data_IF_496050274736
#
_entry.id   IF_496050274736
#
_cell.length_a   1.000
_cell.length_b   1.000
_cell.length_c   1.000
_cell.angle_alpha   90.00
_cell.angle_beta   90.00
_cell.angle_gamma   90.00
#
_symmetry.space_group_name_H-M   'P 1'
#
loop_
_entity.id
_entity.type
_entity.pdbx_description
1 polymer ?
2 non-polymer ?
3 non-polymer ?
4 water ?
#
# COMPACT_ATOMS: atom_id res chain seq x y z
N UNK A 22 1.04 -27.40 32.02
CA UNK A 22 1.30 -26.14 32.77
C UNK A 22 1.93 -25.08 31.89
N UNK A 23 1.21 -23.99 31.57
CA UNK A 23 1.75 -22.93 30.73
C UNK A 23 2.69 -22.01 31.51
N UNK A 24 3.76 -21.56 30.86
CA UNK A 24 4.71 -20.68 31.52
C UNK A 24 4.94 -19.36 30.81
N UNK A 25 5.19 -18.33 31.60
CA UNK A 25 5.48 -17.00 31.10
C UNK A 25 7.00 -16.92 31.13
N UNK A 26 7.66 -16.71 29.97
CA UNK A 26 9.13 -16.63 29.94
C UNK A 26 9.66 -15.59 30.92
N UNK A 27 10.86 -15.81 31.44
CA UNK A 27 11.45 -14.88 32.40
C UNK A 27 11.60 -13.51 31.75
N UNK A 28 11.08 -12.49 32.44
CA UNK A 28 11.08 -11.10 32.00
C UNK A 28 9.88 -10.72 31.17
N UNK A 29 9.18 -11.69 30.57
CA UNK A 29 8.01 -11.33 29.78
C UNK A 29 6.87 -11.10 30.77
N UNK A 30 5.85 -10.38 30.32
CA UNK A 30 4.69 -10.11 31.15
C UNK A 30 3.51 -10.81 30.49
N UNK A 31 2.78 -11.61 31.26
CA UNK A 31 1.63 -12.34 30.73
C UNK A 31 0.38 -11.95 31.50
N UNK A 32 -0.40 -11.04 30.94
CA UNK A 32 -1.60 -10.53 31.61
C UNK A 32 -2.77 -10.32 30.66
N UNK A 33 -3.89 -10.98 30.97
CA UNK A 33 -5.13 -10.86 30.19
C UNK A 33 -5.04 -11.26 28.72
N UNK A 34 -4.58 -12.48 28.47
CA UNK A 34 -4.47 -13.02 27.12
C UNK A 34 -3.45 -12.24 26.28
N UNK A 35 -2.56 -11.53 26.94
CA UNK A 35 -1.53 -10.76 26.24
C UNK A 35 -0.17 -11.20 26.73
N UNK A 36 0.67 -11.66 25.82
CA UNK A 36 2.00 -12.08 26.20
C UNK A 36 2.95 -11.02 25.65
N UNK A 37 3.61 -10.32 26.56
CA UNK A 37 4.51 -9.23 26.21
C UNK A 37 5.95 -9.63 26.45
N UNK A 38 6.68 -9.80 25.35
CA UNK A 38 8.08 -10.19 25.41
C UNK A 38 8.98 -9.26 24.61
N UNK A 39 8.61 -8.00 24.45
CA UNK A 39 9.44 -7.06 23.70
C UNK A 39 10.73 -6.76 24.45
N UNK A 40 11.69 -6.25 23.69
CA UNK A 40 12.99 -5.80 24.20
C UNK A 40 13.77 -6.75 25.09
N UNK A 41 13.67 -8.05 24.83
CA UNK A 41 14.38 -9.00 25.68
C UNK A 41 15.56 -9.72 25.04
N UNK A 42 15.87 -9.39 23.79
CA UNK A 42 16.97 -10.06 23.14
C UNK A 42 16.74 -11.54 22.92
N UNK A 43 15.49 -12.00 23.02
CA UNK A 43 15.21 -13.42 22.83
C UNK A 43 15.79 -13.86 21.49
N UNK A 44 16.28 -15.10 21.41
CA UNK A 44 16.86 -15.60 20.17
C UNK A 44 15.95 -16.54 19.40
N UNK A 45 14.78 -16.86 19.97
CA UNK A 45 13.80 -17.71 19.30
C UNK A 45 12.44 -17.58 19.97
N UNK A 46 11.38 -17.92 19.24
CA UNK A 46 10.04 -17.84 19.76
C UNK A 46 9.85 -18.72 20.99
N UNK A 47 9.31 -18.17 22.08
CA UNK A 47 9.10 -18.95 23.29
C UNK A 47 7.99 -20.00 23.08
N UNK A 48 8.13 -21.15 23.75
CA UNK A 48 7.13 -22.19 23.65
C UNK A 48 6.44 -22.36 24.99
N UNK A 49 5.40 -23.19 25.03
CA UNK A 49 4.64 -23.43 26.25
C UNK A 49 3.87 -22.20 26.71
N UNK A 50 3.55 -21.29 25.80
CA UNK A 50 2.80 -20.11 26.16
C UNK A 50 1.35 -20.48 26.43
N UNK A 51 0.62 -19.66 27.20
CA UNK A 51 -0.78 -19.92 27.51
C UNK A 51 -1.63 -20.14 26.25
N UNK A 52 -2.30 -21.30 26.16
CA UNK A 52 -3.15 -21.62 25.00
C UNK A 52 -4.17 -20.57 24.58
N UNK A 53 -4.61 -19.74 25.52
CA UNK A 53 -5.61 -18.71 25.20
C UNK A 53 -5.01 -17.36 24.79
N UNK A 54 -3.70 -17.29 24.62
CA UNK A 54 -3.06 -16.03 24.25
C UNK A 54 -3.69 -15.43 22.99
N UNK A 55 -4.13 -14.18 23.09
CA UNK A 55 -4.77 -13.50 21.96
C UNK A 55 -3.83 -12.56 21.21
N UNK A 56 -2.84 -12.03 21.91
CA UNK A 56 -1.87 -11.13 21.30
C UNK A 56 -0.49 -11.49 21.83
N UNK A 57 0.43 -11.73 20.92
CA UNK A 57 1.79 -12.10 21.27
C UNK A 57 2.73 -11.02 20.71
N UNK A 58 3.48 -10.38 21.59
CA UNK A 58 4.39 -9.29 21.19
C UNK A 58 5.83 -9.72 21.36
N UNK A 59 6.52 -9.94 20.25
CA UNK A 59 7.91 -10.36 20.26
C UNK A 59 8.81 -9.32 19.59
N UNK A 60 8.33 -8.09 19.55
CA UNK A 60 9.05 -6.98 18.95
C UNK A 60 10.41 -6.72 19.58
N UNK A 61 11.35 -6.24 18.77
CA UNK A 61 12.69 -5.90 19.23
C UNK A 61 13.43 -7.00 19.98
N UNK A 62 13.60 -8.14 19.31
CA UNK A 62 14.33 -9.25 19.89
C UNK A 62 15.37 -9.65 18.86
N UNK A 63 15.96 -10.83 19.01
CA UNK A 63 16.99 -11.28 18.07
C UNK A 63 16.64 -12.60 17.39
N UNK A 64 15.34 -12.83 17.21
CA UNK A 64 14.89 -14.06 16.57
C UNK A 64 15.39 -14.13 15.12
N UNK A 65 16.00 -15.24 14.75
CA UNK A 65 16.54 -15.38 13.39
C UNK A 65 15.66 -16.18 12.43
N UNK A 66 14.76 -16.99 12.95
CA UNK A 66 13.90 -17.78 12.08
C UNK A 66 12.67 -18.33 12.80
N UNK A 67 11.65 -18.68 12.01
CA UNK A 67 10.42 -19.24 12.54
C UNK A 67 10.35 -20.71 12.08
N UNK A 68 10.53 -21.64 13.02
CA UNK A 68 10.48 -23.07 12.73
C UNK A 68 9.05 -23.58 12.76
N UNK A 69 8.80 -24.73 12.15
CA UNK A 69 7.45 -25.29 12.09
C UNK A 69 6.74 -25.53 13.43
N UNK A 70 7.49 -25.70 14.51
CA UNK A 70 6.85 -25.93 15.79
C UNK A 70 6.61 -24.68 16.64
N UNK A 71 7.26 -23.59 16.27
CA UNK A 71 7.17 -22.33 17.00
C UNK A 71 5.79 -21.83 17.44
N UNK A 72 4.75 -22.07 16.65
CA UNK A 72 3.43 -21.57 17.06
C UNK A 72 2.32 -22.59 17.31
N UNK A 73 2.66 -23.69 17.98
CA UNK A 73 1.66 -24.70 18.28
C UNK A 73 0.79 -24.33 19.49
N UNK A 74 -0.47 -24.75 19.45
CA UNK A 74 -1.41 -24.51 20.54
C UNK A 74 -1.76 -23.04 20.82
N UNK A 75 -1.60 -22.19 19.81
CA UNK A 75 -1.94 -20.77 19.91
C UNK A 75 -3.10 -20.56 18.95
N UNK A 76 -4.19 -21.27 19.23
CA UNK A 76 -5.38 -21.25 18.39
C UNK A 76 -6.26 -20.01 18.54
N UNK A 77 -6.04 -19.22 19.57
CA UNK A 77 -6.85 -18.02 19.74
C UNK A 77 -6.07 -16.75 19.41
N UNK A 78 -4.83 -16.90 18.99
CA UNK A 78 -3.98 -15.76 18.67
C UNK A 78 -4.47 -14.95 17.47
N UNK A 79 -4.95 -13.72 17.70
CA UNK A 79 -5.39 -12.89 16.59
C UNK A 79 -4.34 -11.86 16.15
N UNK A 80 -3.29 -11.67 16.94
CA UNK A 80 -2.25 -10.71 16.60
C UNK A 80 -0.84 -11.22 16.92
N UNK A 81 0.06 -11.13 15.97
CA UNK A 81 1.43 -11.58 16.19
C UNK A 81 2.36 -10.45 15.76
N UNK A 82 3.19 -9.99 16.68
CA UNK A 82 4.10 -8.91 16.39
C UNK A 82 5.52 -9.43 16.47
N UNK A 83 6.22 -9.40 15.33
CA UNK A 83 7.59 -9.88 15.27
C UNK A 83 8.48 -8.76 14.73
N UNK A 84 7.89 -7.56 14.67
CA UNK A 84 8.58 -6.38 14.22
C UNK A 84 9.96 -6.27 14.88
N UNK A 85 10.94 -5.81 14.09
CA UNK A 85 12.31 -5.60 14.53
C UNK A 85 13.04 -6.80 15.11
N UNK A 86 13.21 -7.82 14.29
CA UNK A 86 13.97 -8.99 14.70
C UNK A 86 15.05 -9.16 13.62
N UNK A 87 15.58 -10.38 13.47
CA UNK A 87 16.59 -10.64 12.46
C UNK A 87 16.14 -11.87 11.69
N UNK A 88 14.83 -11.97 11.48
CA UNK A 88 14.27 -13.12 10.75
C UNK A 88 14.70 -13.16 9.29
N UNK A 89 15.35 -14.24 8.89
CA UNK A 89 15.79 -14.39 7.50
C UNK A 89 15.18 -15.61 6.81
N UNK A 90 14.33 -16.33 7.53
CA UNK A 90 13.68 -17.51 6.95
C UNK A 90 12.49 -17.99 7.79
N UNK A 91 11.40 -18.31 7.10
CA UNK A 91 10.19 -18.79 7.75
C UNK A 91 9.67 -20.05 7.04
N UNK A 92 9.73 -21.18 7.74
CA UNK A 92 9.27 -22.44 7.19
C UNK A 92 7.87 -22.32 6.62
N UNK A 93 7.61 -23.01 5.50
CA UNK A 93 6.27 -22.92 4.93
C UNK A 93 5.21 -23.40 5.92
N UNK A 94 4.08 -22.71 5.98
CA UNK A 94 3.02 -23.07 6.90
C UNK A 94 3.32 -22.92 8.38
N UNK A 95 4.45 -22.30 8.73
CA UNK A 95 4.79 -22.12 10.14
C UNK A 95 3.71 -21.37 10.90
N UNK A 96 2.97 -20.52 10.20
CA UNK A 96 1.90 -19.73 10.81
C UNK A 96 0.54 -20.39 10.66
N UNK A 97 0.49 -21.47 9.87
CA UNK A 97 -0.77 -22.17 9.61
C UNK A 97 -1.55 -22.55 10.85
N UNK A 98 -0.87 -23.10 11.87
CA UNK A 98 -1.62 -23.47 13.06
C UNK A 98 -2.28 -22.32 13.82
N UNK A 99 -2.03 -21.09 13.39
CA UNK A 99 -2.64 -19.91 14.02
C UNK A 99 -3.94 -19.68 13.27
N UNK A 100 -4.88 -20.60 13.45
CA UNK A 100 -6.17 -20.57 12.76
C UNK A 100 -7.06 -19.36 12.96
N UNK A 101 -6.67 -18.46 13.87
CA UNK A 101 -7.48 -17.26 14.08
C UNK A 101 -6.67 -15.98 13.92
N UNK A 102 -5.47 -16.10 13.37
CA UNK A 102 -4.59 -14.95 13.17
C UNK A 102 -5.15 -13.91 12.19
N UNK A 103 -5.32 -12.67 12.66
CA UNK A 103 -5.84 -11.60 11.81
C UNK A 103 -4.78 -10.57 11.41
N UNK A 104 -3.77 -10.41 12.25
CA UNK A 104 -2.72 -9.44 11.97
C UNK A 104 -1.34 -10.06 12.12
N UNK A 105 -0.51 -9.89 11.10
CA UNK A 105 0.85 -10.42 11.16
C UNK A 105 1.78 -9.26 10.81
N UNK A 106 2.65 -8.90 11.74
CA UNK A 106 3.56 -7.79 11.55
C UNK A 106 4.96 -8.32 11.51
N UNK A 107 5.58 -8.31 10.34
CA UNK A 107 6.93 -8.84 10.17
C UNK A 107 7.92 -7.77 9.75
N UNK A 108 7.51 -6.51 9.88
CA UNK A 108 8.35 -5.40 9.51
C UNK A 108 9.67 -5.36 10.27
N UNK A 109 10.67 -4.79 9.61
CA UNK A 109 12.02 -4.66 10.16
C UNK A 109 12.67 -6.00 10.45
N UNK A 110 12.77 -6.81 9.41
CA UNK A 110 13.41 -8.10 9.51
C UNK A 110 14.27 -8.30 8.28
N UNK A 111 14.72 -9.52 8.04
CA UNK A 111 15.57 -9.79 6.88
C UNK A 111 14.97 -10.82 5.94
N UNK A 112 13.66 -10.75 5.70
CA UNK A 112 13.00 -11.69 4.81
C UNK A 112 13.41 -11.44 3.36
N UNK A 113 13.56 -12.52 2.60
CA UNK A 113 13.95 -12.46 1.20
C UNK A 113 12.72 -12.58 0.32
N UNK A 114 11.67 -13.15 0.89
CA UNK A 114 10.42 -13.34 0.18
C UNK A 114 9.31 -13.47 1.21
N UNK A 115 8.06 -13.36 0.77
CA UNK A 115 6.94 -13.47 1.68
C UNK A 115 6.75 -14.92 2.08
N UNK A 116 6.17 -15.16 3.28
CA UNK A 116 5.95 -16.52 3.76
C UNK A 116 4.80 -17.28 3.09
N UNK A 117 5.06 -18.53 2.74
CA UNK A 117 4.05 -19.37 2.10
C UNK A 117 3.07 -19.94 3.11
N UNK A 118 1.85 -20.22 2.64
CA UNK A 118 0.79 -20.81 3.44
C UNK A 118 0.55 -20.08 4.75
N UNK A 119 -0.10 -18.92 4.67
CA UNK A 119 -0.42 -18.14 5.86
C UNK A 119 -1.89 -18.36 6.20
N UNK A 120 -2.26 -18.15 7.47
CA UNK A 120 -3.65 -18.33 7.91
C UNK A 120 -4.63 -17.64 6.97
N UNK A 121 -5.69 -18.34 6.60
CA UNK A 121 -6.69 -17.80 5.69
C UNK A 121 -7.55 -16.73 6.36
N UNK A 122 -7.38 -16.54 7.65
CA UNK A 122 -8.14 -15.54 8.38
C UNK A 122 -7.44 -14.19 8.37
N UNK A 123 -6.19 -14.20 7.93
CA UNK A 123 -5.35 -13.00 7.91
C UNK A 123 -6.00 -11.77 7.29
N UNK A 124 -6.07 -10.68 8.07
CA UNK A 124 -6.67 -9.46 7.59
C UNK A 124 -5.64 -8.40 7.23
N UNK A 125 -4.50 -8.41 7.90
CA UNK A 125 -3.48 -7.41 7.64
C UNK A 125 -2.08 -7.97 7.71
N UNK A 126 -1.27 -7.64 6.71
CA UNK A 126 0.10 -8.11 6.67
C UNK A 126 1.02 -6.92 6.47
N UNK A 127 2.05 -6.83 7.29
CA UNK A 127 2.97 -5.73 7.14
C UNK A 127 4.36 -6.33 7.11
N UNK A 128 5.08 -6.05 6.05
CA UNK A 128 6.44 -6.57 5.93
C UNK A 128 7.32 -5.43 5.47
N UNK A 129 7.11 -4.27 6.08
CA UNK A 129 7.86 -3.07 5.78
C UNK A 129 9.30 -3.25 6.22
N UNK A 130 10.21 -2.66 5.46
CA UNK A 130 11.63 -2.70 5.77
C UNK A 130 12.25 -4.09 5.94
N UNK A 131 12.21 -4.86 4.87
CA UNK A 131 12.79 -6.20 4.84
C UNK A 131 13.73 -6.23 3.65
N UNK A 132 13.91 -7.39 3.04
CA UNK A 132 14.78 -7.50 1.87
C UNK A 132 14.07 -8.32 0.81
N UNK A 133 12.79 -8.02 0.62
CA UNK A 133 11.96 -8.72 -0.35
C UNK A 133 12.40 -8.40 -1.77
N UNK A 134 12.54 -9.45 -2.60
CA UNK A 134 12.93 -9.27 -3.99
C UNK A 134 11.93 -9.98 -4.90
N UNK A 135 11.10 -10.84 -4.32
CA UNK A 135 10.10 -11.54 -5.12
C UNK A 135 8.79 -11.71 -4.37
N UNK A 136 7.69 -11.37 -5.03
CA UNK A 136 6.35 -11.51 -4.46
C UNK A 136 5.59 -12.58 -5.25
N UNK A 137 5.60 -13.81 -4.77
CA UNK A 137 4.93 -14.90 -5.46
C UNK A 137 3.41 -14.81 -5.36
N UNK A 138 2.73 -15.03 -6.47
CA UNK A 138 1.27 -14.99 -6.47
C UNK A 138 0.69 -16.07 -5.55
N UNK A 139 1.49 -17.12 -5.35
CA UNK A 139 1.10 -18.25 -4.51
C UNK A 139 0.92 -17.95 -3.03
N UNK A 140 1.69 -17.01 -2.50
CA UNK A 140 1.57 -16.67 -1.08
C UNK A 140 0.20 -16.10 -0.76
N UNK A 141 -0.40 -15.42 -1.74
CA UNK A 141 -1.69 -14.77 -1.56
C UNK A 141 -2.93 -15.55 -2.00
N UNK A 142 -2.74 -16.73 -2.57
CA UNK A 142 -3.89 -17.53 -3.00
C UNK A 142 -4.73 -17.97 -1.82
N UNK A 143 -6.03 -17.68 -1.88
CA UNK A 143 -6.91 -18.09 -0.79
C UNK A 143 -7.05 -17.12 0.37
N UNK A 144 -6.14 -16.18 0.52
CA UNK A 144 -6.22 -15.22 1.63
C UNK A 144 -7.35 -14.23 1.32
N UNK A 145 -8.59 -14.69 1.49
CA UNK A 145 -9.76 -13.89 1.17
C UNK A 145 -10.26 -12.94 2.24
N UNK A 146 -9.56 -12.84 3.37
CA UNK A 146 -9.99 -11.93 4.42
C UNK A 146 -9.07 -10.71 4.46
N UNK A 147 -7.95 -10.81 3.74
CA UNK A 147 -6.97 -9.73 3.68
C UNK A 147 -7.53 -8.41 3.20
N UNK A 148 -7.39 -7.36 4.01
CA UNK A 148 -7.85 -6.05 3.58
C UNK A 148 -6.73 -5.03 3.45
N UNK A 149 -5.64 -5.24 4.17
CA UNK A 149 -4.51 -4.32 4.13
C UNK A 149 -3.18 -5.04 3.97
N UNK A 150 -2.34 -4.53 3.06
CA UNK A 150 -1.01 -5.08 2.83
C UNK A 150 -0.02 -3.94 2.68
N UNK A 151 1.04 -3.96 3.48
CA UNK A 151 2.08 -2.94 3.44
C UNK A 151 3.40 -3.63 3.13
N UNK A 152 4.02 -3.29 2.00
CA UNK A 152 5.29 -3.91 1.61
C UNK A 152 6.38 -2.91 1.32
N UNK A 153 6.31 -1.75 1.96
CA UNK A 153 7.30 -0.73 1.69
C UNK A 153 8.71 -0.98 2.15
N UNK A 154 9.61 -0.15 1.65
CA UNK A 154 11.03 -0.21 1.98
C UNK A 154 11.65 -1.61 1.79
N UNK A 155 11.59 -2.09 0.56
CA UNK A 155 12.19 -3.36 0.18
C UNK A 155 12.90 -3.11 -1.15
N UNK A 156 13.98 -3.86 -1.43
CA UNK A 156 14.72 -3.68 -2.69
C UNK A 156 13.97 -4.26 -3.89
N UNK A 157 12.73 -4.67 -3.64
CA UNK A 157 11.88 -5.25 -4.69
C UNK A 157 11.87 -4.47 -6.01
N UNK A 158 11.81 -5.19 -7.12
CA UNK A 158 11.78 -4.58 -8.45
C UNK A 158 10.50 -5.05 -9.14
N UNK A 159 10.04 -4.30 -10.13
CA UNK A 159 8.82 -4.66 -10.84
C UNK A 159 8.87 -6.08 -11.38
N UNK A 160 10.07 -6.53 -11.75
CA UNK A 160 10.24 -7.88 -12.28
C UNK A 160 10.04 -8.93 -11.19
N UNK A 161 10.27 -8.54 -9.94
CA UNK A 161 10.12 -9.45 -8.82
C UNK A 161 8.67 -9.69 -8.42
N UNK A 162 7.75 -8.97 -9.02
CA UNK A 162 6.34 -9.14 -8.69
C UNK A 162 5.60 -9.89 -9.78
N UNK A 163 5.30 -11.16 -9.54
CA UNK A 163 4.59 -11.95 -10.53
C UNK A 163 3.30 -11.21 -10.87
N UNK A 164 2.86 -11.32 -12.12
CA UNK A 164 1.65 -10.65 -12.54
C UNK A 164 0.46 -11.23 -11.81
N UNK A 165 -0.50 -10.37 -11.47
CA UNK A 165 -1.69 -10.82 -10.75
C UNK A 165 -1.34 -11.43 -9.41
N UNK A 166 -0.16 -11.10 -8.88
CA UNK A 166 0.28 -11.64 -7.60
C UNK A 166 -0.71 -11.40 -6.47
N UNK A 167 -1.39 -10.25 -6.50
CA UNK A 167 -2.35 -9.93 -5.46
C UNK A 167 -3.78 -10.31 -5.80
N UNK A 168 -4.01 -10.74 -7.03
CA UNK A 168 -5.35 -11.11 -7.49
C UNK A 168 -6.12 -12.02 -6.53
N UNK A 169 -5.42 -12.97 -5.91
CA UNK A 169 -6.06 -13.90 -5.00
C UNK A 169 -6.82 -13.35 -3.80
N UNK A 170 -6.56 -12.09 -3.44
CA UNK A 170 -7.23 -11.48 -2.29
C UNK A 170 -8.47 -10.70 -2.71
N UNK A 171 -9.59 -11.41 -2.77
CA UNK A 171 -10.89 -10.86 -3.17
C UNK A 171 -11.48 -9.77 -2.28
N UNK A 172 -10.83 -9.46 -1.17
CA UNK A 172 -11.37 -8.45 -0.25
C UNK A 172 -10.36 -7.34 0.01
N UNK A 173 -9.19 -7.45 -0.60
CA UNK A 173 -8.12 -6.46 -0.44
C UNK A 173 -8.65 -5.04 -0.71
N UNK A 174 -8.47 -4.16 0.26
CA UNK A 174 -8.96 -2.79 0.11
C UNK A 174 -7.83 -1.79 0.01
N UNK A 175 -6.70 -2.14 0.62
CA UNK A 175 -5.56 -1.25 0.67
C UNK A 175 -4.27 -2.00 0.38
N UNK A 176 -3.40 -1.41 -0.42
CA UNK A 176 -2.10 -2.03 -0.65
C UNK A 176 -1.12 -0.88 -0.80
N UNK A 177 0.07 -1.05 -0.22
CA UNK A 177 1.09 -0.02 -0.30
C UNK A 177 2.48 -0.62 -0.53
N UNK A 178 3.13 -0.17 -1.59
CA UNK A 178 4.47 -0.60 -1.92
C UNK A 178 5.17 0.73 -2.12
N UNK A 179 5.93 1.15 -1.12
CA UNK A 179 6.60 2.44 -1.16
C UNK A 179 8.09 2.29 -0.88
N UNK A 180 8.86 3.26 -1.38
CA UNK A 180 10.31 3.27 -1.21
C UNK A 180 10.98 1.94 -1.60
N UNK A 181 10.61 1.44 -2.76
CA UNK A 181 11.19 0.20 -3.30
C UNK A 181 11.79 0.55 -4.66
N UNK A 182 12.11 -0.46 -5.47
CA UNK A 182 12.67 -0.22 -6.79
C UNK A 182 11.72 -0.43 -7.95
N UNK A 183 10.43 -0.59 -7.67
CA UNK A 183 9.50 -0.82 -8.77
C UNK A 183 9.49 0.40 -9.69
N UNK A 184 9.27 0.15 -10.97
CA UNK A 184 9.29 1.20 -11.98
C UNK A 184 7.96 1.35 -12.72
N UNK A 185 7.06 0.39 -12.51
CA UNK A 185 5.74 0.44 -13.13
C UNK A 185 4.69 -0.07 -12.17
N UNK A 186 3.47 0.42 -12.31
CA UNK A 186 2.38 -0.02 -11.46
C UNK A 186 2.16 -1.52 -11.69
N UNK A 187 2.02 -2.29 -10.61
CA UNK A 187 1.81 -3.74 -10.77
C UNK A 187 0.58 -4.05 -11.62
N UNK A 188 0.69 -5.08 -12.45
CA UNK A 188 -0.42 -5.50 -13.30
C UNK A 188 -1.29 -6.47 -12.52
N UNK A 189 -2.56 -6.57 -12.90
CA UNK A 189 -3.47 -7.50 -12.25
C UNK A 189 -3.77 -7.22 -10.79
N UNK A 190 -4.17 -5.99 -10.47
CA UNK A 190 -4.50 -5.63 -9.11
C UNK A 190 -5.95 -5.98 -8.83
N UNK A 191 -6.25 -6.50 -7.63
CA UNK A 191 -7.63 -6.87 -7.30
C UNK A 191 -8.58 -5.68 -7.45
N UNK A 192 -9.71 -5.88 -8.13
CA UNK A 192 -10.70 -4.81 -8.34
C UNK A 192 -11.39 -4.31 -7.07
N UNK A 193 -11.21 -5.00 -5.96
CA UNK A 193 -11.84 -4.57 -4.71
C UNK A 193 -11.09 -3.37 -4.11
N UNK A 194 -9.86 -3.14 -4.57
CA UNK A 194 -9.03 -2.05 -4.07
C UNK A 194 -9.69 -0.67 -4.01
N UNK A 195 -9.55 0.02 -2.88
CA UNK A 195 -10.08 1.37 -2.75
C UNK A 195 -8.88 2.32 -2.62
N UNK A 196 -7.75 1.78 -2.21
CA UNK A 196 -6.54 2.59 -2.05
C UNK A 196 -5.30 1.91 -2.59
N UNK A 197 -4.58 2.61 -3.45
CA UNK A 197 -3.34 2.10 -4.03
C UNK A 197 -2.24 3.11 -3.76
N UNK A 198 -1.31 2.76 -2.88
CA UNK A 198 -0.23 3.67 -2.53
C UNK A 198 1.10 3.16 -3.01
N UNK A 199 1.72 3.92 -3.91
CA UNK A 199 3.01 3.57 -4.49
C UNK A 199 3.96 4.76 -4.41
N UNK A 200 3.89 5.51 -3.32
CA UNK A 200 4.75 6.67 -3.17
C UNK A 200 6.23 6.32 -2.95
N UNK A 201 7.11 7.19 -3.43
CA UNK A 201 8.53 7.00 -3.24
C UNK A 201 9.24 5.84 -3.92
N UNK A 202 8.75 5.44 -5.08
CA UNK A 202 9.40 4.35 -5.81
C UNK A 202 10.18 4.96 -6.99
N UNK A 203 10.25 4.25 -8.09
CA UNK A 203 10.95 4.75 -9.26
C UNK A 203 10.10 4.56 -10.50
N UNK A 204 8.79 4.76 -10.34
CA UNK A 204 7.86 4.62 -11.45
C UNK A 204 8.11 5.79 -12.40
N UNK A 205 8.14 5.52 -13.71
CA UNK A 205 8.39 6.56 -14.69
C UNK A 205 7.17 6.98 -15.49
N UNK A 206 6.19 6.08 -15.60
CA UNK A 206 4.97 6.39 -16.35
C UNK A 206 3.76 5.63 -15.80
N UNK A 207 2.58 6.15 -16.10
CA UNK A 207 1.34 5.53 -15.66
C UNK A 207 0.60 5.03 -16.90
N UNK A 208 0.58 3.72 -17.10
CA UNK A 208 -0.11 3.13 -18.25
C UNK A 208 -1.53 2.75 -17.85
N UNK A 209 -2.46 2.92 -18.78
CA UNK A 209 -3.87 2.61 -18.53
C UNK A 209 -4.14 1.16 -18.20
N UNK A 210 -3.29 0.26 -18.70
CA UNK A 210 -3.46 -1.17 -18.45
C UNK A 210 -3.40 -1.55 -16.97
N UNK A 211 -2.41 -1.03 -16.24
CA UNK A 211 -2.27 -1.36 -14.83
C UNK A 211 -3.49 -0.96 -14.00
N UNK A 212 -4.13 0.15 -14.36
CA UNK A 212 -5.29 0.62 -13.62
C UNK A 212 -6.60 0.05 -14.16
N UNK A 213 -6.50 -0.87 -15.11
CA UNK A 213 -7.70 -1.46 -15.71
C UNK A 213 -8.49 -2.34 -14.76
N UNK A 214 -9.78 -2.02 -14.59
CA UNK A 214 -10.63 -2.80 -13.71
C UNK A 214 -10.80 -2.29 -12.29
N UNK A 215 -10.01 -1.30 -11.89
CA UNK A 215 -10.08 -0.75 -10.53
C UNK A 215 -11.24 0.23 -10.40
N UNK A 216 -12.46 -0.31 -10.55
CA UNK A 216 -13.67 0.49 -10.49
C UNK A 216 -14.00 1.03 -9.10
N UNK A 217 -13.35 0.51 -8.07
CA UNK A 217 -13.61 0.97 -6.70
C UNK A 217 -12.51 1.87 -6.14
N UNK A 218 -11.41 2.01 -6.87
CA UNK A 218 -10.29 2.84 -6.39
C UNK A 218 -10.70 4.28 -6.08
N UNK A 219 -10.49 4.70 -4.83
CA UNK A 219 -10.82 6.05 -4.38
C UNK A 219 -9.57 6.92 -4.22
N UNK A 220 -8.47 6.30 -3.80
CA UNK A 220 -7.24 7.05 -3.60
C UNK A 220 -6.11 6.41 -4.36
N UNK A 221 -5.30 7.24 -5.01
CA UNK A 221 -4.16 6.75 -5.79
C UNK A 221 -2.95 7.63 -5.45
N UNK A 222 -2.00 7.06 -4.72
CA UNK A 222 -0.81 7.82 -4.35
C UNK A 222 0.38 7.45 -5.21
N UNK A 223 0.86 8.39 -6.00
CA UNK A 223 2.01 8.14 -6.88
C UNK A 223 3.05 9.21 -6.66
N UNK A 224 3.00 9.85 -5.50
CA UNK A 224 3.94 10.91 -5.19
C UNK A 224 5.38 10.41 -5.03
N UNK A 225 6.33 11.32 -5.26
CA UNK A 225 7.74 11.03 -5.14
C UNK A 225 8.27 9.88 -5.97
N UNK A 226 7.92 9.87 -7.25
CA UNK A 226 8.39 8.87 -8.20
C UNK A 226 9.08 9.64 -9.32
N UNK A 227 9.23 9.03 -10.49
CA UNK A 227 9.86 9.73 -11.60
C UNK A 227 8.93 9.79 -12.81
N UNK A 228 7.63 9.84 -12.54
CA UNK A 228 6.64 9.86 -13.60
C UNK A 228 6.78 11.08 -14.52
N UNK A 229 6.83 10.82 -15.82
CA UNK A 229 6.97 11.89 -16.79
C UNK A 229 5.73 12.03 -17.67
N UNK A 230 4.87 11.03 -17.64
CA UNK A 230 3.65 11.06 -18.44
C UNK A 230 2.56 10.13 -17.94
N UNK A 231 1.32 10.49 -18.22
CA UNK A 231 0.15 9.71 -17.84
C UNK A 231 -0.66 9.46 -19.10
N UNK A 232 -0.67 8.23 -19.58
CA UNK A 232 -1.42 7.89 -20.79
C UNK A 232 -2.88 8.32 -20.71
N UNK A 233 -3.45 8.70 -21.85
CA UNK A 233 -4.85 9.09 -21.88
C UNK A 233 -5.62 7.79 -21.65
N UNK A 234 -6.73 7.87 -20.93
CA UNK A 234 -7.51 6.67 -20.64
C UNK A 234 -7.14 6.06 -19.31
N UNK A 235 -6.04 6.54 -18.71
CA UNK A 235 -5.58 6.04 -17.42
C UNK A 235 -6.59 6.28 -16.32
N UNK A 236 -6.88 7.55 -16.06
CA UNK A 236 -7.83 7.91 -15.02
C UNK A 236 -9.24 7.42 -15.32
N UNK A 237 -9.54 7.19 -16.60
CA UNK A 237 -10.86 6.70 -16.97
C UNK A 237 -11.07 5.26 -16.51
N UNK A 238 -9.99 4.57 -16.19
CA UNK A 238 -10.10 3.19 -15.70
C UNK A 238 -10.38 3.18 -14.21
N UNK A 239 -10.24 4.34 -13.57
CA UNK A 239 -10.51 4.50 -12.14
C UNK A 239 -11.58 5.57 -12.10
N UNK A 240 -12.76 5.27 -12.68
CA UNK A 240 -13.88 6.21 -12.75
C UNK A 240 -14.38 6.79 -11.43
N UNK A 241 -14.09 6.13 -10.32
CA UNK A 241 -14.58 6.65 -9.05
C UNK A 241 -13.49 7.21 -8.15
N UNK A 242 -12.29 7.36 -8.72
CA UNK A 242 -11.14 7.90 -7.99
C UNK A 242 -11.44 9.31 -7.44
N UNK A 243 -11.19 9.51 -6.16
CA UNK A 243 -11.45 10.81 -5.55
C UNK A 243 -10.14 11.57 -5.26
N UNK A 244 -9.07 10.84 -4.99
CA UNK A 244 -7.80 11.51 -4.67
C UNK A 244 -6.61 11.04 -5.50
N UNK A 245 -5.96 11.99 -6.15
CA UNK A 245 -4.80 11.69 -6.97
C UNK A 245 -3.61 12.54 -6.53
N UNK A 246 -2.59 11.89 -5.98
CA UNK A 246 -1.38 12.60 -5.55
C UNK A 246 -0.28 12.24 -6.53
N UNK A 247 0.16 13.22 -7.31
CA UNK A 247 1.22 13.00 -8.28
C UNK A 247 2.32 14.03 -8.07
N UNK A 248 2.33 14.66 -6.90
CA UNK A 248 3.34 15.66 -6.60
C UNK A 248 4.74 15.06 -6.55
N UNK A 249 5.73 15.91 -6.76
CA UNK A 249 7.14 15.49 -6.72
C UNK A 249 7.48 14.42 -7.74
N UNK A 250 7.11 14.67 -8.99
CA UNK A 250 7.38 13.75 -10.08
C UNK A 250 8.00 14.54 -11.23
N UNK A 251 7.93 14.01 -12.45
CA UNK A 251 8.50 14.71 -13.61
C UNK A 251 7.47 14.92 -14.71
N UNK A 252 6.30 15.43 -14.34
CA UNK A 252 5.24 15.67 -15.30
C UNK A 252 5.50 16.94 -16.12
N UNK A 253 5.25 16.86 -17.42
CA UNK A 253 5.44 17.98 -18.32
C UNK A 253 4.12 18.72 -18.57
N UNK A 254 3.02 18.11 -18.11
CA UNK A 254 1.69 18.70 -18.25
C UNK A 254 0.71 17.92 -17.38
N UNK A 255 -0.41 18.55 -17.01
CA UNK A 255 -1.39 17.87 -16.18
C UNK A 255 -1.89 16.61 -16.88
N UNK A 256 -2.11 15.53 -16.11
CA UNK A 256 -2.59 14.30 -16.74
C UNK A 256 -3.95 14.53 -17.43
N UNK A 257 -4.19 13.79 -18.50
CA UNK A 257 -5.44 13.94 -19.23
C UNK A 257 -6.60 13.19 -18.61
N UNK A 258 -7.82 13.59 -18.98
CA UNK A 258 -9.00 12.92 -18.46
C UNK A 258 -9.60 13.55 -17.22
N UNK A 259 -9.00 14.62 -16.70
CA UNK A 259 -9.56 15.23 -15.51
C UNK A 259 -10.90 15.92 -15.76
N UNK A 260 -11.04 16.55 -16.91
CA UNK A 260 -12.28 17.27 -17.26
C UNK A 260 -13.49 16.36 -17.43
N UNK A 261 -13.31 15.21 -18.06
CA UNK A 261 -14.43 14.31 -18.27
C UNK A 261 -14.60 13.28 -17.15
N UNK A 262 -13.69 13.27 -16.19
CA UNK A 262 -13.78 12.36 -15.07
C UNK A 262 -14.86 12.95 -14.15
N UNK A 263 -15.71 12.10 -13.59
CA UNK A 263 -16.80 12.59 -12.74
C UNK A 263 -16.60 12.60 -11.23
N UNK A 264 -15.65 11.81 -10.72
CA UNK A 264 -15.47 11.77 -9.27
C UNK A 264 -14.21 12.39 -8.67
N UNK A 265 -13.18 12.64 -9.49
CA UNK A 265 -11.94 13.22 -8.98
C UNK A 265 -12.18 14.54 -8.25
N UNK A 266 -11.67 14.66 -7.03
CA UNK A 266 -11.86 15.87 -6.24
C UNK A 266 -10.57 16.50 -5.72
N UNK A 267 -9.55 15.67 -5.53
CA UNK A 267 -8.25 16.11 -5.02
C UNK A 267 -7.16 15.72 -6.00
N UNK A 268 -6.49 16.72 -6.57
CA UNK A 268 -5.41 16.48 -7.52
C UNK A 268 -4.17 17.30 -7.14
N UNK A 269 -3.19 16.62 -6.56
CA UNK A 269 -1.95 17.27 -6.14
C UNK A 269 -0.93 17.13 -7.25
N UNK A 270 -0.45 18.27 -7.73
CA UNK A 270 0.54 18.27 -8.81
C UNK A 270 1.73 19.18 -8.51
N UNK A 271 1.91 19.55 -7.25
CA UNK A 271 3.02 20.42 -6.95
C UNK A 271 4.35 19.70 -7.16
N UNK A 272 5.42 20.46 -7.37
CA UNK A 272 6.75 19.91 -7.60
C UNK A 272 6.86 19.00 -8.79
N UNK A 273 6.52 19.52 -9.96
CA UNK A 273 6.63 18.78 -11.20
C UNK A 273 7.29 19.70 -12.23
N UNK A 274 7.12 19.38 -13.51
CA UNK A 274 7.75 20.18 -14.57
C UNK A 274 6.72 20.57 -15.64
N UNK A 275 5.52 20.92 -15.17
CA UNK A 275 4.42 21.31 -16.05
C UNK A 275 4.65 22.67 -16.73
N UNK A 276 4.81 22.64 -18.05
CA UNK A 276 5.06 23.85 -18.86
C UNK A 276 3.91 24.85 -18.82
N UNK A 277 2.72 24.42 -19.20
CA UNK A 277 1.54 25.28 -19.22
C UNK A 277 0.28 24.51 -18.82
N UNK A 278 -0.81 25.24 -18.63
CA UNK A 278 -2.07 24.63 -18.25
C UNK A 278 -3.20 25.02 -19.20
N UNK A 279 -3.72 24.01 -19.93
CA UNK A 279 -4.81 24.24 -20.86
C UNK A 279 -6.09 24.71 -20.19
N UNK A 280 -7.00 25.26 -20.99
CA UNK A 280 -8.27 25.77 -20.51
C UNK A 280 -9.22 24.70 -19.99
N UNK A 281 -9.13 23.51 -20.57
CA UNK A 281 -9.99 22.41 -20.15
C UNK A 281 -9.15 21.25 -19.59
N UNK A 282 -8.13 21.59 -18.82
CA UNK A 282 -7.26 20.60 -18.20
C UNK A 282 -7.91 20.03 -16.93
N UNK A 283 -8.76 20.83 -16.30
CA UNK A 283 -9.44 20.41 -15.08
C UNK A 283 -10.96 20.45 -15.20
N UNK A 284 -11.47 21.47 -15.90
CA UNK A 284 -12.89 21.64 -16.09
C UNK A 284 -13.33 21.44 -17.53
N UNK A 285 -14.47 20.79 -17.76
CA UNK A 285 -14.95 20.58 -19.13
C UNK A 285 -15.53 21.89 -19.68
N UNK A 286 -15.64 22.00 -21.01
CA UNK A 286 -16.18 23.21 -21.65
C UNK A 286 -17.39 23.82 -20.94
N UNK A 287 -18.52 23.14 -21.01
CA UNK A 287 -19.71 23.66 -20.34
C UNK A 287 -19.79 23.07 -18.94
N UNK A 288 -20.45 23.76 -18.03
CA UNK A 288 -20.58 23.25 -16.66
C UNK A 288 -21.25 21.88 -16.70
N UNK A 289 -20.65 20.90 -16.04
CA UNK A 289 -21.21 19.55 -16.00
C UNK A 289 -21.72 19.29 -14.59
N UNK A 290 -23.04 19.30 -14.43
CA UNK A 290 -23.68 19.06 -13.14
C UNK A 290 -23.35 17.70 -12.54
N UNK A 291 -22.93 16.76 -13.39
CA UNK A 291 -22.60 15.41 -12.96
C UNK A 291 -21.18 15.25 -12.41
N UNK A 292 -20.31 16.20 -12.72
CA UNK A 292 -18.93 16.15 -12.25
C UNK A 292 -18.78 16.69 -10.84
N UNK A 293 -18.14 15.92 -9.97
CA UNK A 293 -17.93 16.33 -8.59
C UNK A 293 -17.03 17.55 -8.56
N UNK A 294 -17.25 18.43 -7.58
CA UNK A 294 -16.47 19.64 -7.46
C UNK A 294 -15.09 19.37 -6.86
N UNK A 295 -14.07 20.09 -7.34
CA UNK A 295 -12.72 19.96 -6.84
C UNK A 295 -12.61 20.58 -5.46
N UNK A 296 -11.98 19.88 -4.52
CA UNK A 296 -11.82 20.43 -3.18
C UNK A 296 -10.37 20.80 -2.93
N UNK A 297 -9.49 20.34 -3.83
CA UNK A 297 -8.08 20.64 -3.67
C UNK A 297 -7.24 20.38 -4.90
N UNK A 298 -6.50 21.39 -5.35
CA UNK A 298 -5.63 21.30 -6.50
C UNK A 298 -4.35 22.07 -6.16
N UNK A 299 -3.21 21.44 -6.35
CA UNK A 299 -1.92 22.07 -6.05
C UNK A 299 -1.09 22.15 -7.31
N UNK A 300 -0.51 23.33 -7.57
CA UNK A 300 0.29 23.53 -8.77
C UNK A 300 1.60 24.28 -8.53
N UNK A 301 1.81 24.73 -7.31
CA UNK A 301 3.04 25.44 -7.01
C UNK A 301 4.28 24.60 -7.34
N UNK A 302 5.46 25.19 -7.15
CA UNK A 302 6.73 24.51 -7.46
C UNK A 302 6.74 23.87 -8.84
N UNK A 303 6.24 24.63 -9.81
CA UNK A 303 6.21 24.21 -11.21
C UNK A 303 6.65 25.40 -12.06
N UNK A 304 7.03 25.15 -13.31
CA UNK A 304 7.46 26.26 -14.17
C UNK A 304 6.33 27.30 -14.29
N UNK A 305 5.11 26.83 -14.62
CA UNK A 305 3.97 27.73 -14.75
C UNK A 305 3.76 28.65 -13.56
N UNK A 306 3.36 29.89 -13.84
CA UNK A 306 3.14 30.90 -12.82
C UNK A 306 1.65 31.26 -12.79
N UNK A 307 1.22 31.88 -11.71
CA UNK A 307 -0.19 32.27 -11.57
C UNK A 307 -0.67 33.14 -12.73
N UNK A 308 0.25 33.89 -13.33
CA UNK A 308 -0.11 34.78 -14.44
C UNK A 308 -0.17 34.13 -15.82
N UNK A 309 0.08 32.84 -15.91
CA UNK A 309 0.02 32.16 -17.20
C UNK A 309 -1.24 31.30 -17.31
N UNK A 310 -2.05 31.33 -16.25
CA UNK A 310 -3.28 30.55 -16.22
C UNK A 310 -4.51 31.42 -16.36
N UNK A 311 -5.26 31.24 -17.45
CA UNK A 311 -6.47 32.03 -17.67
C UNK A 311 -7.44 31.75 -16.52
N UNK A 312 -8.05 32.81 -15.96
CA UNK A 312 -9.01 32.66 -14.85
C UNK A 312 -10.17 31.70 -15.17
N UNK A 313 -10.33 31.38 -16.45
CA UNK A 313 -11.40 30.48 -16.87
C UNK A 313 -11.06 29.02 -16.60
N UNK A 314 -9.77 28.73 -16.45
CA UNK A 314 -9.28 27.38 -16.21
C UNK A 314 -9.92 26.66 -15.03
N UNK A 315 -10.30 27.40 -14.00
CA UNK A 315 -10.93 26.80 -12.83
C UNK A 315 -12.36 27.30 -12.66
N UNK A 316 -13.08 27.41 -13.77
CA UNK A 316 -14.46 27.89 -13.76
C UNK A 316 -15.46 26.94 -13.10
N UNK A 317 -15.04 25.71 -12.84
CA UNK A 317 -15.94 24.75 -12.21
C UNK A 317 -15.60 24.54 -10.74
N UNK A 318 -14.69 25.38 -10.23
CA UNK A 318 -14.28 25.33 -8.84
C UNK A 318 -14.96 26.52 -8.17
N UNK A 319 -15.65 26.29 -7.06
CA UNK A 319 -16.35 27.39 -6.39
C UNK A 319 -15.81 27.76 -5.01
N UNK A 320 -14.51 27.54 -4.82
CA UNK A 320 -13.84 27.87 -3.57
C UNK A 320 -12.40 28.22 -3.93
N UNK A 321 -12.05 29.50 -3.81
CA UNK A 321 -10.70 29.95 -4.14
C UNK A 321 -9.64 29.22 -3.33
N UNK A 322 -10.02 28.81 -2.11
CA UNK A 322 -9.10 28.10 -1.23
C UNK A 322 -8.63 26.77 -1.82
N UNK A 323 -9.48 26.18 -2.65
CA UNK A 323 -9.17 24.89 -3.29
C UNK A 323 -7.91 24.91 -4.12
N UNK A 324 -7.82 25.83 -5.07
CA UNK A 324 -6.66 25.92 -5.94
C UNK A 324 -5.50 26.62 -5.26
N UNK A 325 -4.37 25.92 -5.20
CA UNK A 325 -3.15 26.45 -4.59
C UNK A 325 -2.11 26.60 -5.69
N UNK A 326 -1.83 27.84 -6.07
CA UNK A 326 -0.86 28.13 -7.13
C UNK A 326 0.44 28.71 -6.59
X LIG B 1 17.36 -1.21 -5.63
X LIG B 1 17.69 -0.75 -4.22
X LIG B 1 19.20 -0.50 -4.07
X LIG B 1 19.99 -1.74 -4.54
X LIG B 1 19.53 -2.16 -5.94
X LIG B 1 20.18 -3.45 -6.40
X LIG B 1 16.18 0.52 -2.86
X LIG B 1 15.86 1.89 -2.28
X LIG B 1 16.97 0.48 -3.92
X LIG B 1 19.49 -0.25 -2.70
X LIG B 1 21.39 -1.43 -4.57
X LIG B 1 18.09 -2.38 -5.95
X LIG B 1 19.52 -3.98 -7.53
X LIG B 1 15.73 -0.49 -2.31
X LIG C 1 -4.23 12.57 -25.35
X LIG C 1 -3.29 12.71 -26.56
X LIG C 1 -3.26 14.19 -26.98
X LIG C 1 -4.67 14.70 -27.25
X LIG C 1 -5.61 14.40 -26.06
X LIG C 1 -7.05 14.72 -26.38
X LIG C 1 -1.29 11.51 -27.10
X LIG C 1 -0.08 12.17 -27.76
X LIG C 1 -1.97 12.24 -26.23
X LIG C 1 -2.46 14.33 -28.14
X LIG C 1 -4.63 16.11 -27.47
X LIG C 1 -5.56 13.00 -25.71
X LIG C 1 -7.55 15.78 -25.57
X LIG C 1 -1.59 10.35 -27.40
X LIG D 1 11.10 20.12 -18.12
X LIG D 1 12.46 19.49 -17.81
X LIG D 1 13.53 19.98 -18.79
X LIG D 1 13.06 19.85 -20.25
X LIG D 1 11.68 20.49 -20.41
X LIG D 1 11.12 20.28 -21.82
X LIG D 1 13.25 18.90 -15.60
X LIG D 1 12.15 18.20 -14.80
X LIG D 1 12.85 19.83 -16.45
X LIG D 1 14.73 19.25 -18.61
X LIG D 1 13.99 20.50 -21.11
X LIG D 1 10.74 19.89 -19.50
X LIG D 1 9.71 20.42 -21.85
X LIG D 1 14.42 18.58 -15.43
X LIG E 1 2.28 24.66 1.95
X LIG E 1 1.77 25.71 0.92
X LIG E 1 2.63 25.41 3.09
X LIG E 1 3.46 23.92 1.31
X LIG E 1 1.17 23.72 2.23
X LIG E 1 1.37 25.24 -0.27
X LIG E 1 3.13 24.71 4.23
X LIG E 1 4.65 24.56 0.93
X LIG F 1 -6.96 -8.68 23.90
X LIG F 1 -8.35 -9.08 23.32
X LIG F 1 -7.25 -7.73 24.90
X LIG F 1 -6.13 -8.15 22.74
X LIG F 1 -6.33 -9.90 24.48
X LIG F 1 -8.36 -10.00 22.35
X LIG F 1 -6.16 -7.17 25.63
X LIG F 1 -6.47 -7.01 22.00
#
# INVERSE_FOLDING_TARGET
DEASGIGPEEHFPEVPEIEPMGPVCPFRCQCHLRVVQCSDLGLEKVPKDLPPDTALLDLQNNKITEIKDGDFKNLKNLHTLILINNKISKISPGAFAPLVKLERLYLSKNQLKELPEKMPKTLQELRVHENEITKVRKSVFNGLNQMIVVELGTNPLKSSGIENGAFQGMKKLSYIRIADTNITTIPQGLPPSLTELHLDGNKITKVDAASLKGLNNLAKLGLSFNSISAVDNGSLANTPHLRELHLNNNKLVKVPGGLADHKYIQVVYLHNNNISAIGSNDFCPPGYNTKKASYSGVSLFSNPVQYWEIQPSTFRCVYVRAAVQLGNY
NAG C1 C2 C3 C4 C5 C6 C7 C8 N2 O3 O4 O5 O6 O7
NAG C1 C2 C3 C4 C5 C6 C7 C8 N2 O3 O4 O5 O6 O7
NAG C1 C2 C3 C4 C5 C6 C7 C8 N2 O3 O4 O5 O6 O7
TRS C C1 C2 C3 N O1 O2 O3
TRS C C1 C2 C3 N O1 O2 O3
#
